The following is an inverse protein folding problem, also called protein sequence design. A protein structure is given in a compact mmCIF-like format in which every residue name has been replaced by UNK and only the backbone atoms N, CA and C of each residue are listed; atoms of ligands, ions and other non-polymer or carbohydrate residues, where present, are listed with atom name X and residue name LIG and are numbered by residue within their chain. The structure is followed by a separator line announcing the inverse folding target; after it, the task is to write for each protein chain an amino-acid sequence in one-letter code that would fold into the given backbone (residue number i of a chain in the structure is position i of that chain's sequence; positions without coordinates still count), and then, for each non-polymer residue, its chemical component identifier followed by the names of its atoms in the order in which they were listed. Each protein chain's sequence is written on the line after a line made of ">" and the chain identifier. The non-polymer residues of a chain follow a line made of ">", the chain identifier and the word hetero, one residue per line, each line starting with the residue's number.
data_IF_502707865705
#
_entry.id   IF_502707865705
#
_cell.length_a   1.000
_cell.length_b   1.000
_cell.length_c   1.000
_cell.angle_alpha   90.00
_cell.angle_beta   90.00
_cell.angle_gamma   90.00
#
_symmetry.space_group_name_H-M   'P 1'
#
loop_
_entity.id
_entity.type
_entity.pdbx_description
1 polymer ?
#
# COMPACT_ATOMS: atom_id res chain seq x y z
N UNK A 1 -16.28 25.34 17.33
CA UNK A 1 -16.22 23.71 17.03
C UNK A 1 -16.35 22.67 18.27
N UNK A 2 -17.01 21.50 17.91
CA UNK A 2 -16.90 20.93 19.57
C UNK A 2 -16.29 19.15 19.07
N UNK A 3 -14.97 19.34 19.19
CA UNK A 3 -14.28 18.22 18.96
C UNK A 3 -14.62 17.21 19.97
N UNK A 4 -15.04 15.97 19.46
CA UNK A 4 -15.23 14.45 20.43
C UNK A 4 -13.93 13.68 20.71
N UNK A 5 -13.68 12.70 21.70
CA UNK A 5 -12.69 11.77 22.08
C UNK A 5 -12.55 11.10 21.01
N UNK A 6 -11.11 10.19 20.96
CA UNK A 6 -10.95 9.07 20.45
C UNK A 6 -11.50 7.45 21.50
N UNK A 7 -12.16 6.56 20.66
CA UNK A 7 -13.08 5.51 21.54
C UNK A 7 -12.24 4.51 20.55
N UNK A 8 -11.30 3.38 21.37
CA UNK A 8 -10.81 2.57 20.92
C UNK A 8 -9.48 2.68 19.66
N UNK A 9 -9.57 1.78 18.45
CA UNK A 9 -8.97 1.69 17.40
C UNK A 9 -9.04 2.80 16.60
N UNK A 10 -10.19 4.34 17.21
CA UNK A 10 -9.92 5.26 15.98
C UNK A 10 -8.82 6.06 15.16
N UNK A 11 -7.35 5.78 15.52
CA UNK A 11 -6.15 6.57 15.11
C UNK A 11 -6.73 5.64 13.97
N UNK A 12 -6.35 4.58 13.59
CA UNK A 12 -6.20 3.86 12.37
C UNK A 12 -7.02 4.53 11.22
N UNK A 13 -8.13 5.39 11.41
CA UNK A 13 -8.49 5.82 10.17
C UNK A 13 -8.19 7.19 9.24
N UNK A 14 -7.01 7.50 9.74
CA UNK A 14 -6.13 8.90 9.20
C UNK A 14 -4.91 7.95 8.30
N UNK A 15 -4.75 8.67 7.25
CA UNK A 15 -3.88 9.17 6.28
C UNK A 15 -2.26 9.54 7.10
N UNK A 16 -1.29 8.89 7.39
CA UNK A 16 -0.18 9.17 8.10
C UNK A 16 1.35 9.65 7.01
N UNK A 17 1.85 10.19 7.81
CA UNK A 17 3.44 10.79 6.78
C UNK A 17 4.02 9.58 8.28
N UNK A 18 4.79 8.49 7.23
CA UNK A 18 6.01 7.85 7.75
C UNK A 18 7.10 8.64 8.36
N UNK A 19 7.69 8.98 9.27
CA UNK A 19 8.83 9.55 9.65
C UNK A 19 9.57 8.45 10.45
N UNK A 20 10.85 8.13 9.47
CA UNK A 20 11.74 7.52 10.31
C UNK A 20 12.00 7.58 11.96
N UNK A 21 11.79 6.81 12.43
CA UNK A 21 12.15 6.45 13.89
C UNK A 21 13.60 7.00 14.22
N UNK A 22 14.28 6.50 13.07
CA UNK A 22 16.35 6.56 13.65
C UNK A 22 16.10 8.20 13.23
N UNK A 23 15.80 9.15 12.37
CA UNK A 23 15.37 10.70 12.52
C UNK A 23 15.63 11.14 14.26
N UNK A 24 15.36 10.63 14.87
CA UNK A 24 15.04 11.11 16.35
C UNK A 24 15.86 10.60 17.56
N UNK A 25 16.36 8.85 17.15
CA UNK A 25 17.35 7.94 18.17
C UNK A 25 19.01 8.43 17.39
N UNK A 26 18.92 8.30 16.63
CA UNK A 26 20.25 8.34 16.09
C UNK A 26 20.91 9.67 16.36
N UNK A 27 22.25 10.27 16.74
CA UNK A 27 23.21 11.11 17.07
C UNK A 27 23.28 12.26 15.96
N UNK A 28 23.70 11.42 14.83
CA UNK A 28 24.00 11.88 13.33
C UNK A 28 22.36 12.92 13.30
N UNK A 29 21.32 12.67 13.29
CA UNK A 29 20.32 13.58 13.03
C UNK A 29 19.62 14.46 14.45
N UNK A 30 20.24 14.62 15.17
CA UNK A 30 20.29 14.82 16.92
C UNK A 30 19.90 16.77 16.49
N UNK A 31 20.71 17.43 15.54
CA UNK A 31 20.37 18.68 15.13
C UNK A 31 19.24 18.93 14.11
N UNK A 32 19.26 18.19 13.63
CA UNK A 32 17.61 17.85 12.62
C UNK A 32 16.54 18.80 13.31
N UNK A 33 15.63 19.79 12.62
CA UNK A 33 14.77 20.64 13.08
C UNK A 33 13.35 19.35 13.08
N UNK A 34 12.85 19.81 13.86
CA UNK A 34 11.18 18.71 13.72
C UNK A 34 10.48 19.03 11.93
N UNK A 35 10.26 19.69 11.94
CA UNK A 35 10.06 20.21 10.87
C UNK A 35 10.72 19.59 9.51
N UNK A 36 12.05 19.56 9.60
CA UNK A 36 12.72 18.98 8.44
C UNK A 36 12.52 17.53 8.57
N UNK A 37 12.87 16.71 9.85
CA UNK A 37 12.15 15.75 10.16
C UNK A 37 10.74 15.61 9.12
N UNK A 38 9.93 16.41 9.65
CA UNK A 38 8.32 15.78 8.72
C UNK A 38 8.74 16.13 7.07
N UNK A 39 9.30 16.87 6.77
CA UNK A 39 9.84 17.19 5.55
C UNK A 39 10.21 16.10 4.82
N UNK A 40 11.19 15.53 5.63
CA UNK A 40 11.60 14.25 4.84
C UNK A 40 10.81 12.71 4.79
N UNK A 41 9.81 13.08 6.01
CA UNK A 41 8.58 11.89 6.16
C UNK A 41 7.86 12.04 5.03
N UNK A 42 7.87 13.49 4.07
CA UNK A 42 6.75 13.60 3.16
C UNK A 42 7.33 13.42 1.94
N UNK A 43 8.53 13.82 1.94
CA UNK A 43 9.39 13.61 0.59
C UNK A 43 9.41 11.68 0.41
N UNK A 44 9.87 10.82 1.42
CA UNK A 44 9.37 9.53 1.23
C UNK A 44 8.71 8.87 0.68
N UNK A 45 7.36 9.40 1.14
CA UNK A 45 5.60 9.38 0.60
C UNK A 45 6.05 9.28 -1.08
N UNK A 46 6.34 11.15 -1.21
CA UNK A 46 6.01 11.24 -2.63
C UNK A 46 7.24 10.25 -3.38
N UNK A 47 8.75 10.15 -3.17
CA UNK A 47 9.22 8.97 -3.60
C UNK A 47 8.34 7.69 -3.90
N UNK A 48 7.69 7.09 -2.89
CA UNK A 48 7.26 6.01 -3.24
C UNK A 48 6.10 6.21 -4.44
N UNK A 49 5.34 7.52 -4.77
CA UNK A 49 4.49 7.62 -5.76
C UNK A 49 5.78 7.66 -7.37
N UNK A 50 6.58 8.59 -6.93
CA UNK A 50 7.69 8.44 -8.32
C UNK A 50 7.98 6.91 -8.29
N UNK A 51 8.40 6.16 -8.11
CA UNK A 51 8.77 4.78 -7.74
C UNK A 51 7.62 3.95 -9.04
N UNK A 52 6.13 4.26 -8.16
CA UNK A 52 5.07 3.56 -9.56
C UNK A 52 5.20 4.41 -11.27
N UNK A 53 5.29 5.38 -10.78
CA UNK A 53 5.20 6.33 -12.17
C UNK A 53 6.84 6.03 -12.21
N UNK A 54 7.70 5.31 -12.49
CA UNK A 54 8.71 4.92 -13.17
C UNK A 54 9.59 6.15 -14.15
N UNK A 55 9.76 7.32 -12.67
CA UNK A 55 10.65 8.72 -12.89
C UNK A 55 11.66 8.41 -12.28
N UNK A 56 12.50 8.32 -13.12
CA UNK A 56 13.90 7.41 -13.16
C UNK A 56 14.71 7.66 -13.41
N UNK A 57 16.21 8.53 -12.85
CA UNK A 57 16.92 8.63 -14.08
C UNK A 57 17.76 7.67 -14.96
N UNK A 58 18.66 8.46 -16.01
CA UNK A 58 19.78 6.72 -16.14
C UNK A 58 20.42 5.64 -15.67
N UNK A 59 20.56 6.52 -13.98
CA UNK A 59 21.13 5.74 -13.53
C UNK A 59 20.33 4.78 -12.49
N UNK A 60 18.78 4.49 -12.83
CA UNK A 60 18.11 4.05 -12.22
C UNK A 60 17.48 4.77 -10.79
N UNK A 61 18.35 5.92 -10.60
CA UNK A 61 17.22 6.57 -9.88
C UNK A 61 16.61 7.18 -9.38
N UNK A 62 15.50 6.86 -8.44
CA UNK A 62 14.44 7.75 -8.12
C UNK A 62 14.54 9.51 -7.90
N UNK A 63 13.84 9.82 -8.53
CA UNK A 63 14.27 11.10 -8.03
C UNK A 63 12.32 11.43 -8.41
N UNK A 64 11.51 12.90 -7.47
CA UNK A 64 10.71 13.68 -7.31
C UNK A 64 10.78 14.88 -7.80
N UNK A 65 9.96 15.34 -8.02
CA UNK A 65 9.36 17.12 -7.98
C UNK A 65 8.65 17.28 -7.52
N UNK A 66 9.55 18.24 -6.17
CA UNK A 66 8.82 18.80 -5.07
C UNK A 66 9.04 20.50 -4.67
N UNK A 67 8.31 21.20 -5.12
CA UNK A 67 8.57 22.50 -5.20
C UNK A 67 8.49 23.33 -3.75
N UNK A 68 9.27 24.57 -3.70
CA UNK A 68 9.09 25.03 -2.55
C UNK A 68 8.00 25.33 -2.23
N UNK A 69 6.71 25.49 -3.19
CA UNK A 69 5.52 26.33 -2.87
C UNK A 69 4.79 24.98 -2.14
N UNK A 70 4.62 23.83 -3.06
CA UNK A 70 4.01 22.56 -2.35
C UNK A 70 4.74 22.27 -0.76
N UNK A 71 6.06 22.36 -0.70
CA UNK A 71 6.70 22.52 0.84
C UNK A 71 5.51 23.51 1.81
N UNK A 72 5.25 24.81 0.99
CA UNK A 72 4.90 26.03 1.86
C UNK A 72 3.04 25.48 2.08
N UNK A 73 2.72 25.07 0.95
CA UNK A 73 1.04 24.01 1.13
C UNK A 73 1.05 23.11 2.03
N UNK A 74 2.56 21.98 2.28
CA UNK A 74 2.12 20.84 3.08
C UNK A 74 2.37 21.48 4.20
N UNK A 75 3.73 21.88 5.22
CA UNK A 75 3.44 22.68 6.07
C UNK A 75 3.65 24.11 6.66
N UNK A 76 2.50 24.52 6.16
CA UNK A 76 1.75 25.62 6.22
C UNK A 76 2.26 26.60 6.58
N UNK A 77 4.09 26.80 6.23
CA UNK A 77 5.07 27.64 6.12
C UNK A 77 5.23 28.62 5.29
N UNK A 78 6.03 29.65 5.83
CA UNK A 78 6.29 30.79 4.80
C UNK A 78 7.43 30.41 3.64
N UNK A 79 7.76 30.84 2.54
CA UNK A 79 8.96 30.71 1.64
C UNK A 79 9.80 30.43 2.67
N UNK A 80 10.74 31.60 2.61
CA UNK A 80 12.04 31.42 3.47
C UNK A 80 12.32 30.48 4.27
N UNK A 81 11.11 30.07 5.22
CA UNK A 81 11.16 28.80 5.80
C UNK A 81 11.36 27.43 5.34
N UNK A 82 10.61 27.16 4.28
CA UNK A 82 10.94 26.27 3.41
C UNK A 82 12.06 25.65 2.52
N UNK A 83 12.55 26.91 2.02
CA UNK A 83 14.19 27.16 1.39
C UNK A 83 14.85 26.37 2.57
N UNK A 84 14.54 27.12 3.81
CA UNK A 84 15.25 26.58 4.87
C UNK A 84 15.74 25.12 5.51
N UNK A 85 14.67 24.72 5.22
CA UNK A 85 14.12 23.23 5.43
C UNK A 85 14.81 22.35 4.04
N UNK A 86 14.90 22.67 3.40
CA UNK A 86 15.31 21.74 2.26
C UNK A 86 16.97 22.08 2.19
N UNK A 87 17.60 23.32 2.88
CA UNK A 87 19.12 23.41 3.11
C UNK A 87 19.48 22.56 4.14
N UNK A 88 18.30 22.57 5.17
CA UNK A 88 19.05 21.42 6.21
C UNK A 88 18.76 19.98 5.57
N UNK A 89 18.09 19.69 5.40
CA UNK A 89 18.16 18.29 4.46
C UNK A 89 19.47 17.91 3.67
N UNK A 90 19.65 19.15 2.98
CA UNK A 90 20.73 18.68 2.15
C UNK A 90 21.88 18.56 2.85
N UNK A 91 22.45 19.66 4.40
CA UNK A 91 23.49 19.29 4.77
C UNK A 91 23.39 18.35 5.78
N UNK A 92 22.20 17.54 6.48
CA UNK A 92 22.52 16.23 7.13
C UNK A 92 22.84 15.09 5.66
N UNK A 93 23.27 15.42 4.03
CA UNK A 93 22.92 14.64 3.41
C UNK A 93 21.74 13.64 3.03
N UNK A 94 20.47 14.10 3.64
CA UNK A 94 19.36 13.16 3.54
C UNK A 94 18.54 13.57 2.34
N UNK A 95 18.79 14.64 1.19
CA UNK A 95 18.24 14.81 0.33
C UNK A 95 19.43 15.35 -0.88
N UNK A 96 19.51 14.91 -2.12
CA UNK A 96 20.06 16.10 -2.65
C UNK A 96 19.21 16.61 -4.38
N UNK A 97 19.68 17.99 -4.33
CA UNK A 97 18.75 18.75 -5.50
C UNK A 97 19.64 18.97 -6.63
N UNK A 98 18.78 18.73 -8.03
CA UNK A 98 19.79 18.87 -9.26
C UNK A 98 19.17 19.88 -9.83
N UNK A 99 19.93 21.10 -10.06
CA UNK A 99 19.04 22.16 -11.12
C UNK A 99 18.95 21.74 -12.45
N UNK A 100 17.60 21.97 -13.24
CA UNK A 100 17.41 21.68 -14.96
C UNK A 100 17.82 22.57 -15.51
N UNK A 101 18.29 23.98 -14.84
CA UNK A 101 17.84 25.52 -15.84
C UNK A 101 16.49 25.20 -16.47
N UNK A 102 16.39 26.62 -16.93
CA UNK A 102 15.31 27.29 -17.80
C UNK A 102 13.92 27.04 -16.89
N UNK A 103 13.41 27.65 -15.80
CA UNK A 103 12.60 27.56 -15.10
C UNK A 103 12.27 26.28 -14.78
N UNK A 104 13.08 25.31 -15.17
CA UNK A 104 12.12 24.21 -14.61
C UNK A 104 12.17 23.43 -12.98
N UNK A 105 11.50 22.93 -12.91
CA UNK A 105 11.84 22.70 -11.05
C UNK A 105 12.84 21.73 -10.83
N UNK A 106 13.52 21.83 -9.95
CA UNK A 106 14.57 20.98 -9.50
C UNK A 106 14.34 19.16 -9.25
N UNK A 107 15.60 18.24 -9.90
CA UNK A 107 14.94 17.08 -9.20
C UNK A 107 15.10 17.01 -8.08
N UNK A 108 15.01 16.51 -6.99
CA UNK A 108 15.35 15.94 -5.59
C UNK A 108 15.47 14.70 -5.68
N UNK A 109 16.60 14.13 -5.09
CA UNK A 109 16.89 12.08 -4.49
C UNK A 109 16.82 12.49 -3.36
N UNK A 110 15.77 11.26 -2.90
CA UNK A 110 15.70 11.25 -1.13
C UNK A 110 16.80 10.03 -1.24
N UNK A 111 17.91 10.27 -0.37
CA UNK A 111 18.79 9.66 0.18
C UNK A 111 18.56 8.42 1.31
N UNK A 112 18.98 7.18 1.65
CA UNK A 112 18.74 6.02 2.09
C UNK A 112 20.36 6.38 3.24
N UNK A 113 19.77 6.92 4.34
CA UNK A 113 20.49 7.17 5.50
C UNK A 113 21.05 5.71 6.43
N UNK A 114 20.91 5.00 6.37
CA UNK A 114 20.88 3.22 6.61
C UNK A 114 22.27 3.34 5.65
N UNK A 115 22.38 3.41 4.31
CA UNK A 115 23.51 3.07 3.42
C UNK A 115 25.09 3.38 3.78
N UNK A 116 24.97 4.40 5.48
CA UNK A 116 26.71 5.14 5.51
C UNK A 116 27.03 4.51 6.66
N UNK A 117 25.89 3.42 7.36
CA UNK A 117 26.47 2.28 8.45
C UNK A 117 27.86 1.46 7.40
N UNK A 118 29.16 1.75 8.10
CA UNK A 118 30.15 0.50 8.03
C UNK A 118 29.38 -0.88 8.42
N UNK A 119 28.83 -1.67 7.17
CA UNK A 119 28.69 -3.11 7.35
C UNK A 119 29.00 -3.75 8.81
N UNK A 120 29.56 -3.35 9.78
CA UNK A 120 29.96 -3.76 10.93
C UNK A 120 29.92 -5.18 11.31
N UNK A 121 30.80 -5.57 10.41
CA UNK A 121 31.51 -7.31 10.83
C UNK A 121 31.09 -6.88 12.73
N UNK A 122 31.08 -7.72 13.42
CA UNK A 122 31.04 -8.69 14.79
C UNK A 122 32.23 -8.37 14.98
N UNK A 123 32.42 -6.98 15.84
CA UNK A 123 34.13 -6.52 16.27
C UNK A 123 33.81 -6.30 17.07
N UNK A 124 33.85 -7.23 18.45
CA UNK A 124 34.00 -6.74 19.70
C UNK A 124 35.17 -5.05 20.18
N UNK A 125 34.01 -4.35 20.70
CA UNK A 125 34.78 -3.23 20.94
C UNK A 125 35.56 -3.53 22.37
N UNK A 126 37.41 -3.30 22.66
CA UNK A 126 37.53 -3.49 23.86
C UNK A 126 36.88 -3.21 25.05
N UNK A 127 37.25 -3.81 25.89
CA UNK A 127 36.72 -3.30 27.52
C UNK A 127 37.78 -2.02 28.08
N UNK A 128 37.72 -1.04 29.36
CA UNK A 128 37.93 -0.24 29.88
C UNK A 128 37.35 0.57 30.58
N UNK A 129 36.70 0.68 32.13
CA UNK A 129 36.82 0.31 32.82
C UNK A 129 35.83 0.35 34.14
N UNK A 130 35.33 -0.74 34.69
CA UNK A 130 35.39 -0.80 36.29
C UNK A 130 34.56 -0.55 37.11
N UNK A 131 33.83 -1.04 37.69
CA UNK A 131 33.22 -0.64 39.08
C UNK A 131 31.99 -1.69 39.54
N UNK A 132 32.24 -2.53 40.17
CA UNK A 132 31.95 -4.29 40.38
C UNK A 132 31.04 -3.75 41.71
N UNK A 133 30.43 -4.75 40.53
CA UNK A 133 29.27 -5.60 42.61
C UNK A 133 29.06 -6.80 41.89
N UNK A 134 28.96 -7.83 42.87
CA UNK A 134 28.53 -8.91 42.65
C UNK A 134 27.68 -10.22 42.22
N UNK A 135 27.95 -11.10 41.45
CA UNK A 135 26.85 -12.58 40.92
C UNK A 135 26.34 -13.10 41.99
N UNK A 136 25.09 -13.00 41.46
CA UNK A 136 23.99 -13.80 41.99
C UNK A 136 23.28 -14.98 41.20
N UNK A 137 23.35 -15.76 40.56
CA UNK A 137 23.34 -16.94 39.24
C UNK A 137 21.86 -17.41 40.67
N UNK A 138 20.79 -17.07 39.96
CA UNK A 138 19.60 -17.80 39.52
C UNK A 138 19.20 -18.15 38.34
N UNK A 139 18.66 -19.52 38.83
CA UNK A 139 18.42 -20.79 37.89
C UNK A 139 17.10 -20.36 37.16
N UNK A 140 16.30 -20.10 36.00
CA UNK A 140 15.59 -20.25 35.34
C UNK A 140 14.15 -20.32 36.10
N UNK A 141 12.87 -19.48 35.63
CA UNK A 141 12.05 -20.66 34.67
C UNK A 141 11.25 -20.23 33.49
N UNK A 142 11.62 -21.14 32.48
CA UNK A 142 10.44 -21.11 31.22
C UNK A 142 9.35 -20.20 31.76
N UNK A 143 8.95 -19.49 30.48
CA UNK A 143 7.72 -19.00 30.68
C UNK A 143 7.06 -19.90 29.39
N UNK A 144 5.87 -20.16 29.70
CA UNK A 144 4.88 -21.08 28.88
C UNK A 144 4.88 -20.26 27.91
N UNK A 145 4.19 -20.82 26.69
CA UNK A 145 3.78 -20.37 25.06
C UNK A 145 2.48 -19.99 25.66
N UNK A 146 2.15 -18.57 25.20
CA UNK A 146 1.00 -17.31 24.84
C UNK A 146 1.01 -17.60 23.59
N UNK A 147 0.17 -18.07 23.12
CA UNK A 147 -0.55 -17.52 21.63
C UNK A 147 -1.15 -16.12 21.76
N UNK A 148 -0.20 -15.13 20.62
CA UNK A 148 -0.86 -14.01 20.41
C UNK A 148 -0.19 -13.41 18.80
N UNK A 149 -1.07 -14.13 17.58
CA UNK A 149 -0.83 -13.58 16.30
C UNK A 149 -0.46 -12.20 16.05
N UNK A 150 0.46 -11.53 15.06
CA UNK A 150 0.79 -11.08 14.19
C UNK A 150 -0.13 -10.06 14.17
N UNK A 151 -0.23 -8.68 14.84
CA UNK A 151 -0.96 -7.91 13.90
C UNK A 151 0.21 -6.58 12.44
N UNK A 152 -0.64 -6.98 11.55
CA UNK A 152 -0.64 -6.30 9.96
C UNK A 152 -1.19 -5.28 10.06
N UNK A 153 -0.43 -3.98 10.09
CA UNK A 153 -0.82 -2.41 10.21
C UNK A 153 -1.11 -1.76 8.95
N UNK A 154 -2.70 -1.66 8.61
CA UNK A 154 -3.44 -1.12 7.56
C UNK A 154 -3.95 0.04 7.61
N UNK A 155 -3.64 1.61 7.49
CA UNK A 155 -4.01 1.65 6.36
C UNK A 155 -5.92 2.56 6.52
N UNK A 156 -6.10 3.65 6.97
CA UNK A 156 -7.47 3.84 6.77
C UNK A 156 -7.36 5.53 6.65
N UNK A 157 -8.27 6.42 5.90
CA UNK A 157 -8.31 8.03 6.15
C UNK A 157 -9.66 8.09 5.61
N UNK A 158 -10.35 9.37 6.21
CA UNK A 158 -11.40 9.36 6.33
C UNK A 158 -11.66 11.21 5.40
N UNK A 159 -13.03 10.96 4.87
CA UNK A 159 -13.41 11.91 3.72
C UNK A 159 -14.98 13.23 5.00
N UNK A 160 -15.36 14.23 4.03
CA UNK A 160 -15.25 14.51 2.84
C UNK A 160 -15.75 16.20 2.83
N UNK A 161 -14.64 16.24 1.64
CA UNK A 161 -14.34 17.83 1.08
C UNK A 161 -13.75 17.20 -0.26
N UNK A 162 -13.16 16.47 -0.74
CA UNK A 162 -12.63 16.11 -2.02
C UNK A 162 -12.63 14.80 -2.32
N UNK A 163 -14.03 14.30 -2.14
CA UNK A 163 -14.04 12.95 -2.86
C UNK A 163 -13.22 12.02 -4.58
N UNK A 164 -12.28 12.76 -5.22
CA UNK A 164 -11.85 12.55 -6.13
C UNK A 164 -10.74 11.76 -5.75
N UNK A 165 -9.87 11.89 -5.28
CA UNK A 165 -8.93 11.22 -4.56
C UNK A 165 -8.97 9.98 -3.88
N UNK A 166 -9.22 9.40 -3.65
CA UNK A 166 -9.00 7.71 -3.30
C UNK A 166 -10.21 6.73 -3.85
N UNK A 167 -11.41 7.33 -4.26
CA UNK A 167 -11.91 6.75 -5.81
C UNK A 167 -10.89 6.40 -7.03
N UNK A 168 -10.68 7.56 -7.60
CA UNK A 168 -9.51 7.55 -8.30
C UNK A 168 -8.33 6.75 -8.36
N UNK A 169 -8.09 6.69 -7.32
CA UNK A 169 -6.45 5.44 -7.09
C UNK A 169 -6.86 4.41 -6.80
N UNK A 170 -8.03 3.92 -6.64
CA UNK A 170 -8.44 2.92 -6.87
C UNK A 170 -8.91 2.15 -7.94
N UNK A 171 -10.27 3.11 -8.91
CA UNK A 171 -10.35 2.54 -10.17
C UNK A 171 -8.52 2.73 -10.99
N UNK A 172 -7.82 4.18 -10.86
CA UNK A 172 -6.72 3.41 -11.82
C UNK A 172 -5.77 2.40 -11.19
N UNK A 173 -5.88 2.12 -10.11
CA UNK A 173 -5.44 0.13 -9.78
C UNK A 173 -5.45 -0.40 -9.87
N UNK A 174 -7.20 -0.64 -10.23
CA UNK A 174 -8.04 -1.95 -10.81
C UNK A 174 -7.62 -1.65 -12.29
N UNK A 175 -7.93 -0.46 -13.18
CA UNK A 175 -7.71 -0.25 -14.66
C UNK A 175 -6.36 -1.17 -14.86
N UNK A 176 -4.94 -0.80 -14.22
CA UNK A 176 -4.00 -1.19 -14.52
C UNK A 176 -4.34 -3.00 -14.11
N UNK A 177 -4.19 -3.45 -12.62
CA UNK A 177 -4.09 -4.40 -12.49
C UNK A 177 -4.34 -5.71 -12.90
N UNK A 178 -6.01 -4.80 -13.50
CA UNK A 178 -7.31 -6.01 -14.28
C UNK A 178 -6.57 -6.35 -15.65
N UNK A 179 -5.73 -5.49 -16.06
CA UNK A 179 -5.26 -5.17 -17.29
C UNK A 179 -6.51 -4.84 -18.04
N UNK A 180 -7.55 -3.63 -17.69
CA UNK A 180 -8.60 -3.88 -18.69
C UNK A 180 -8.69 -3.36 -19.61
N UNK A 181 -7.28 -2.28 -20.60
CA UNK A 181 -7.46 -2.47 -22.13
C UNK A 181 -7.05 -3.60 -22.63
N UNK A 182 -6.65 -4.59 -21.80
CA UNK A 182 -6.59 -5.96 -22.41
C UNK A 182 -7.80 -6.74 -22.41
N UNK A 183 -8.61 -6.41 -21.46
CA UNK A 183 -9.74 -7.26 -21.69
C UNK A 183 -11.07 -6.56 -22.36
N UNK A 184 -10.69 -5.65 -22.57
CA UNK A 184 -11.87 -4.72 -23.34
C UNK A 184 -11.38 -4.99 -25.22
N UNK A 185 -9.91 -5.81 -25.60
CA UNK A 185 -10.01 -6.15 -26.54
C UNK A 185 -10.07 -7.49 -26.84
N UNK A 186 -9.50 -8.36 -25.41
CA UNK A 186 -10.64 -9.53 -25.80
C UNK A 186 -11.35 -10.23 -26.03
N UNK A 187 -12.18 -9.52 -24.87
CA UNK A 187 -13.66 -8.85 -24.38
C UNK A 187 -14.43 -8.04 -25.04
N UNK A 188 -14.56 -7.64 -26.22
CA UNK A 188 -15.28 -6.38 -27.04
C UNK A 188 -16.65 -6.31 -26.55
N UNK A 189 -17.65 -7.37 -26.51
CA UNK A 189 -19.15 -8.10 -26.28
C UNK A 189 -19.14 -7.28 -24.85
N UNK A 190 -18.38 -7.51 -23.64
CA UNK A 190 -18.42 -7.53 -22.09
C UNK A 190 -17.97 -6.42 -21.59
N UNK A 191 -17.98 -5.27 -22.61
CA UNK A 191 -17.30 -3.82 -22.21
C UNK A 191 -18.12 -3.62 -20.81
N UNK A 192 -19.36 -3.09 -21.34
CA UNK A 192 -20.20 -2.56 -19.94
C UNK A 192 -19.97 -3.67 -18.41
N UNK A 193 -19.78 -4.69 -18.77
CA UNK A 193 -19.75 -5.25 -17.93
C UNK A 193 -18.37 -5.19 -17.16
N UNK A 194 -17.17 -5.14 -17.76
CA UNK A 194 -16.11 -4.95 -17.26
C UNK A 194 -16.05 -3.46 -16.53
N UNK A 195 -16.49 -3.06 -17.10
CA UNK A 195 -16.79 -1.39 -16.32
C UNK A 195 -17.37 -1.61 -15.01
N UNK A 196 -18.93 -2.08 -15.11
CA UNK A 196 -19.56 -2.67 -13.81
C UNK A 196 -18.98 -3.48 -12.86
N UNK A 197 -17.87 -4.49 -13.25
CA UNK A 197 -17.00 -5.13 -12.63
C UNK A 197 -16.28 -3.95 -11.75
N UNK A 198 -15.26 -3.32 -12.38
CA UNK A 198 -14.60 -2.20 -12.17
C UNK A 198 -15.29 -1.80 -10.96
N UNK A 199 -16.28 -0.54 -10.88
CA UNK A 199 -17.15 -0.17 -9.94
C UNK A 199 -17.43 -0.74 -8.89
N UNK A 200 -17.62 -2.06 -8.94
CA UNK A 200 -18.23 -2.36 -7.60
C UNK A 200 -16.89 -3.07 -7.13
N UNK A 201 -16.06 -3.31 -7.95
CA UNK A 201 -14.74 -3.79 -6.82
C UNK A 201 -14.07 -2.17 -6.00
N UNK A 202 -14.02 -0.98 -6.76
CA UNK A 202 -14.00 -0.01 -6.34
C UNK A 202 -15.11 0.63 -5.54
N UNK A 203 -15.82 0.38 -5.30
CA UNK A 203 -17.35 0.76 -4.17
C UNK A 203 -17.31 -0.47 -3.02
N UNK A 204 -16.72 -1.40 -3.45
CA UNK A 204 -16.58 -2.49 -2.64
C UNK A 204 -15.97 -2.36 -1.47
N UNK A 205 -14.30 -1.87 -2.10
CA UNK A 205 -12.77 -1.25 -1.62
C UNK A 205 -13.03 -0.37 -1.08
N UNK A 206 -14.00 0.99 -1.32
CA UNK A 206 -14.00 2.24 -0.53
C UNK A 206 -15.12 2.01 0.50
N UNK A 207 -15.69 0.93 0.68
CA UNK A 207 -16.85 0.98 1.72
C UNK A 207 -16.15 1.28 3.00
N UNK A 208 -17.22 1.95 4.05
CA UNK A 208 -16.50 2.36 5.23
C UNK A 208 -17.23 1.40 6.69
N UNK A 209 -17.92 0.46 5.55
CA UNK A 209 -18.50 -0.56 6.65
C UNK A 209 -17.28 -1.45 7.16
N UNK A 210 -17.29 -2.25 8.57
CA UNK A 210 -16.56 -3.08 8.56
C UNK A 210 -16.33 -4.75 8.72
N UNK A 211 -17.63 -4.76 8.46
CA UNK A 211 -18.12 -6.18 8.15
C UNK A 211 -18.92 -6.28 6.91
N UNK A 212 -18.35 -7.14 5.88
CA UNK A 212 -18.89 -7.52 4.33
C UNK A 212 -19.68 -8.59 4.20
N UNK A 213 -20.84 -9.03 3.97
CA UNK A 213 -21.47 -10.30 4.09
C UNK A 213 -21.35 -10.87 2.39
N UNK A 214 -20.36 -11.80 2.34
CA UNK A 214 -19.61 -11.88 1.31
C UNK A 214 -20.31 -14.32 1.03
N UNK A 215 -21.07 -14.43 -0.17
CA UNK A 215 -21.36 -15.74 0.18
C UNK A 215 -22.20 -16.22 1.30
N UNK A 216 -23.18 -15.81 2.16
CA UNK A 216 -23.29 -15.98 3.07
C UNK A 216 -22.81 -15.45 4.23
N UNK A 217 -22.03 -15.94 4.49
CA UNK A 217 -21.06 -15.34 5.69
C UNK A 217 -20.67 -13.84 5.81
N UNK A 218 -20.37 -13.16 6.96
CA UNK A 218 -20.17 -12.35 7.34
C UNK A 218 -18.24 -11.78 7.48
N UNK A 219 -17.77 -11.33 6.68
CA UNK A 219 -16.43 -11.69 6.58
C UNK A 219 -15.82 -9.13 6.75
N UNK A 220 -14.50 -9.63 7.82
CA UNK A 220 -13.88 -8.47 7.91
C UNK A 220 -14.18 -7.66 6.56
N UNK A 221 -14.04 -6.63 6.51
CA UNK A 221 -14.30 -5.50 4.80
C UNK A 221 -12.50 -5.61 4.26
N UNK A 222 -11.66 -5.81 4.93
CA UNK A 222 -10.13 -5.77 4.72
C UNK A 222 -10.10 -7.11 4.08
N UNK A 223 -10.34 -8.54 5.37
CA UNK A 223 -10.13 -9.94 4.19
C UNK A 223 -10.96 -9.40 2.84
N UNK A 224 -11.91 -8.63 2.89
CA UNK A 224 -12.45 -8.86 1.15
C UNK A 224 -11.37 -7.65 0.40
N UNK A 225 -11.37 -6.72 0.85
CA UNK A 225 -10.32 -5.82 0.12
C UNK A 225 -8.89 -6.47 -0.39
N UNK A 226 -8.51 -7.09 0.83
CA UNK A 226 -7.37 -7.81 0.34
C UNK A 226 -7.58 -8.87 -0.84
N UNK A 227 -8.79 -9.80 -0.32
CA UNK A 227 -8.93 -11.06 -1.67
C UNK A 227 -9.70 -10.09 -3.04
N UNK A 228 -9.71 -8.94 -3.60
CA UNK A 228 -10.18 -8.69 -4.60
C UNK A 228 -9.49 -7.68 -5.00
N UNK A 229 -8.09 -7.14 -4.10
CA UNK A 229 -6.68 -6.49 -4.78
C UNK A 229 -5.71 -7.64 -5.55
N UNK A 230 -6.44 -8.94 -5.32
CA UNK A 230 -5.53 -10.17 -5.98
C UNK A 230 -5.90 -10.62 -6.85
N UNK A 231 -7.58 -9.65 -7.54
CA UNK A 231 -7.85 -10.20 -8.64
C UNK A 231 -6.47 -9.68 -10.06
N UNK A 232 -6.71 -10.77 -11.48
CA UNK A 232 -6.37 -10.25 -12.21
C UNK A 232 -6.90 -10.51 -13.81
N UNK A 233 -6.71 -9.97 -14.54
CA UNK A 233 -7.58 -10.20 -16.00
C UNK A 233 -8.10 -11.46 -15.91
N UNK A 234 -7.31 -12.75 -16.08
CA UNK A 234 -7.56 -14.14 -15.68
C UNK A 234 -8.49 -14.06 -15.20
N UNK A 235 -9.19 -14.04 -13.65
CA UNK A 235 -9.86 -14.02 -12.85
C UNK A 235 -11.46 -13.21 -12.82
N UNK A 236 -11.24 -11.77 -14.25
CA UNK A 236 -12.38 -11.03 -14.54
C UNK A 236 -12.88 -12.22 -15.71
N UNK A 237 -11.92 -12.62 -16.57
CA UNK A 237 -12.45 -12.95 -18.01
C UNK A 237 -13.30 -15.03 -17.16
N UNK A 238 -12.62 -15.55 -16.36
CA UNK A 238 -13.24 -16.95 -15.64
C UNK A 238 -14.81 -16.13 -14.97
N UNK A 239 -14.60 -15.22 -14.71
CA UNK A 239 -16.33 -14.54 -14.23
C UNK A 239 -16.69 -14.17 -15.03
N UNK A 240 -16.49 -13.49 -16.35
CA UNK A 240 -17.18 -13.53 -17.68
C UNK A 240 -17.48 -14.85 -17.82
N UNK A 241 -17.16 -15.45 -18.13
CA UNK A 241 -17.15 -17.08 -18.74
C UNK A 241 -18.47 -17.33 -18.27
N UNK A 242 -18.66 -17.26 -16.64
CA UNK A 242 -19.56 -18.22 -15.83
C UNK A 242 -20.81 -17.55 -15.56
N UNK A 243 -20.44 -15.79 -16.38
CA UNK A 243 -21.95 -14.94 -16.09
C UNK A 243 -22.58 -15.45 -17.88
N UNK A 244 -21.61 -15.45 -18.78
CA UNK A 244 -22.20 -16.30 -20.12
C UNK A 244 -22.54 -17.12 -19.98
N UNK A 245 -22.21 -18.63 -19.28
CA UNK A 245 -22.82 -19.84 -19.17
C UNK A 245 -24.19 -20.25 -18.23
N UNK A 246 -24.42 -19.08 -17.46
CA UNK A 246 -25.53 -19.22 -16.26
C UNK A 246 -26.61 -18.53 -16.98
N UNK A 247 -27.94 -19.83 -16.92
CA UNK A 247 -28.71 -19.41 -17.23
C UNK A 247 -29.69 -19.06 -16.32
N UNK A 248 -29.64 -19.52 -14.96
CA UNK A 248 -30.80 -18.49 -13.74
C UNK A 248 -30.61 -17.48 -13.94
N UNK A 249 -31.95 -16.90 -13.53
CA UNK A 249 -32.52 -14.97 -12.86
C UNK A 249 -31.94 -15.38 -11.43
N UNK A 250 -30.64 -14.01 -11.74
CA UNK A 250 -29.90 -14.04 -10.29
C UNK A 250 -30.74 -12.56 -9.72
N UNK A 251 -31.39 -12.91 -8.63
CA UNK A 251 -32.25 -11.62 -7.65
C UNK A 251 -31.62 -10.50 -7.07
N UNK A 252 -30.50 -10.90 -6.90
CA UNK A 252 -29.16 -9.57 -6.57
C UNK A 252 -27.67 -9.91 -7.02
N UNK A 253 -27.99 -9.39 -8.78
CA UNK A 253 -26.94 -9.30 -9.16
C UNK A 253 -25.21 -8.89 -8.81
N UNK A 254 -25.89 -7.59 -7.82
CA UNK A 254 -24.61 -7.63 -7.10
C UNK A 254 -23.64 -8.13 -5.92
N UNK A 255 -24.48 -9.12 -5.08
CA UNK A 255 -23.83 -9.84 -4.46
C UNK A 255 -23.57 -11.01 -5.20
N UNK A 256 -24.29 -11.65 -6.19
CA UNK A 256 -23.95 -12.81 -6.42
C UNK A 256 -22.00 -12.46 -7.63
N UNK A 257 -22.44 -11.00 -8.29
CA UNK A 257 -20.63 -10.89 -8.57
C UNK A 257 -19.86 -10.51 -7.86
N UNK A 258 -20.44 -10.29 -6.84
CA UNK A 258 -18.95 -9.89 -5.61
C UNK A 258 -18.70 -11.34 -4.85
N UNK A 259 -19.89 -12.29 -4.80
CA UNK A 259 -19.55 -13.39 -4.15
C UNK A 259 -18.35 -14.66 -5.39
N UNK A 260 -18.81 -13.78 -6.53
CA UNK A 260 -17.91 -15.05 -7.58
C UNK A 260 -16.32 -14.00 -7.54
N UNK A 261 -16.39 -12.88 -7.52
CA UNK A 261 -15.12 -11.99 -7.52
C UNK A 261 -14.19 -12.34 -6.42
N UNK A 262 -14.73 -12.63 -5.71
CA UNK A 262 -14.38 -13.00 -4.32
C UNK A 262 -13.70 -14.45 -4.27
N UNK A 263 -14.15 -15.13 -4.74
CA UNK A 263 -13.76 -16.84 -4.91
C UNK A 263 -12.95 -16.99 -5.99
N UNK A 264 -13.02 -16.33 -6.74
CA UNK A 264 -12.22 -16.38 -8.45
C UNK A 264 -10.09 -16.98 -7.95
N UNK A 265 -10.10 -16.27 -6.86
CA UNK A 265 -8.65 -16.80 -6.63
C UNK A 265 -8.42 -18.01 -6.11
N UNK A 266 -9.21 -18.27 -5.40
CA UNK A 266 -9.30 -19.83 -4.88
C UNK A 266 -10.11 -20.68 -5.57
N UNK A 267 -10.87 -20.70 -6.36
CA UNK A 267 -11.83 -21.90 -7.17
C UNK A 267 -11.36 -22.06 -8.43
N UNK A 268 -10.95 -20.85 -9.47
CA UNK A 268 -10.73 -20.93 -10.44
C UNK A 268 -10.28 -22.31 -11.25
N UNK A 269 -8.90 -22.43 -10.39
CA UNK A 269 -8.02 -23.21 -10.44
C UNK A 269 -8.50 -25.12 -10.66
N UNK A 270 -9.05 -25.21 -9.54
CA UNK A 270 -10.32 -26.21 -9.33
C UNK A 270 -11.10 -26.59 -10.25
N UNK A 271 -11.88 -25.18 -10.66
CA UNK A 271 -12.64 -25.19 -11.71
C UNK A 271 -12.28 -25.94 -13.37
N UNK A 272 -10.72 -25.15 -13.38
CA UNK A 272 -10.70 -25.55 -14.79
C UNK A 272 -10.08 -27.18 -14.85
N UNK A 273 -9.55 -27.55 -13.58
CA UNK A 273 -9.44 -28.52 -13.70
C UNK A 273 -9.96 -29.74 -13.40
N UNK A 274 -11.38 -29.84 -12.76
CA UNK A 274 -12.71 -30.59 -12.96
C UNK A 274 -13.48 -30.60 -14.57
N UNK A 275 -13.28 -29.62 -15.34
CA UNK A 275 -13.56 -29.23 -16.29
C UNK A 275 -12.91 -29.91 -17.19
N UNK A 276 -11.69 -30.31 -17.52
CA UNK A 276 -11.24 -30.58 -17.93
C UNK A 276 -10.97 -32.09 -17.86
N UNK A 277 -11.26 -32.61 -16.34
CA UNK A 277 -11.71 -33.97 -16.19
C UNK A 277 -13.10 -34.55 -16.77
N UNK A 278 -14.00 -33.71 -16.34
CA UNK A 278 -15.15 -33.70 -17.22
C UNK A 278 -15.05 -34.12 -18.66
N UNK A 279 -14.44 -33.29 -19.38
CA UNK A 279 -14.28 -33.24 -21.11
C UNK A 279 -14.23 -34.65 -20.52
N UNK A 280 -12.26 -34.91 -20.53
CA UNK A 280 -11.74 -36.43 -20.49
C UNK A 280 -12.47 -37.73 -20.24
N UNK A 281 -14.00 -37.79 -19.43
CA UNK A 281 -14.16 -38.37 -19.37
C UNK A 281 -15.72 -38.51 -20.14
N UNK A 282 -16.26 -37.87 -20.85
CA UNK A 282 -17.21 -37.63 -21.74
C UNK A 282 -16.32 -37.88 -23.19
N UNK A 283 -15.54 -37.28 -23.62
CA UNK A 283 -14.56 -37.40 -24.87
C UNK A 283 -14.03 -38.72 -25.30
N UNK A 284 -14.16 -39.93 -24.24
CA UNK A 284 -14.11 -41.03 -24.93
C UNK A 284 -15.34 -41.64 -25.40
N UNK A 285 -14.89 -41.90 -26.28
CA UNK A 285 -15.95 -42.71 -27.49
C UNK A 285 -15.74 -44.29 -27.04
N UNK A 286 -17.03 -44.71 -26.33
CA UNK A 286 -17.32 -46.31 -26.16
C UNK A 286 -16.04 -46.93 -27.45
N UNK A 287 -15.06 -47.48 -26.56
CA UNK A 287 -14.44 -49.09 -27.45
C UNK A 287 -15.65 -50.03 -27.49
#
# INVERSE_FOLDING_TARGET
>A
MTLDYFYGQSGELFSYFRIPKALFHDCRFRQLSTDARTLYGILLDRMSLSVKNGWLDEQGRVYIIYTVREVQESLCCAEHKAVKLFRELEDFNLIERKRRGLGRPSLIYVKDFSSGLPKAQVQNCPNSNSGAAESAILVQPKPQANKTDKNKTEWNDPDPIYSGGIREQLEDYFYQALEVDLLLRLCPDDEDTIYQIVDLLVDTCSTKRKMLRIAGDDKPAEVVRSRLKKLNADHIRFVLDFLAENTAPVRNMKQYLLAMLYNAPTTMNLYYQNKTNHDFARGSPGR
#
